data_IF_426396000301
#
_entry.id   IF_426396000301
#
_cell.length_a   1.000
_cell.length_b   1.000
_cell.length_c   1.000
_cell.angle_alpha   90.00
_cell.angle_beta   90.00
_cell.angle_gamma   90.00
#
_symmetry.space_group_name_H-M   'P 1'
#
loop_
_entity.id
_entity.type
_entity.pdbx_description
1 polymer ?
#
# COMPACT_ATOMS: atom_id res chain seq x y z
N UNK A 1 11.65 -9.06 13.26
CA UNK A 1 12.91 -8.22 12.77
C UNK A 1 13.36 -8.07 13.83
N UNK A 2 15.10 -8.51 13.20
CA UNK A 2 16.26 -8.41 14.20
C UNK A 2 17.07 -6.70 13.97
N UNK A 3 17.34 -6.13 15.18
CA UNK A 3 18.16 -5.02 15.09
C UNK A 3 19.58 -5.35 14.63
N UNK A 4 20.49 -4.19 13.87
CA UNK A 4 21.49 -4.57 13.34
C UNK A 4 22.44 -4.15 14.34
N UNK A 5 22.39 -3.25 15.32
CA UNK A 5 22.91 -3.13 16.63
C UNK A 5 21.88 -3.14 17.80
N UNK A 6 22.03 -4.11 17.96
CA UNK A 6 21.30 -4.49 19.47
C UNK A 6 21.24 -3.11 20.77
N UNK A 7 22.88 -2.91 21.04
CA UNK A 7 22.64 -2.14 22.20
C UNK A 7 22.47 -0.79 21.47
N UNK A 8 22.62 0.08 20.32
CA UNK A 8 21.87 1.17 20.21
C UNK A 8 20.48 0.69 20.51
N UNK A 9 19.42 -0.27 19.98
CA UNK A 9 18.46 -0.32 19.79
C UNK A 9 18.02 -0.48 21.40
N UNK A 10 18.66 -0.79 22.28
CA UNK A 10 18.09 -1.18 23.72
C UNK A 10 18.29 0.24 24.52
N UNK A 11 19.52 1.17 23.60
CA UNK A 11 19.36 2.60 24.41
C UNK A 11 18.51 3.47 24.18
N UNK A 12 17.43 3.09 23.18
CA UNK A 12 16.12 3.45 22.16
C UNK A 12 16.44 4.49 21.09
N UNK A 13 17.56 3.48 20.46
CA UNK A 13 18.11 4.07 19.14
C UNK A 13 18.05 3.92 18.08
N UNK A 14 17.17 4.57 17.01
CA UNK A 14 16.24 3.86 15.73
C UNK A 14 17.51 3.35 14.93
N UNK A 15 17.79 1.87 14.68
CA UNK A 15 18.75 1.33 14.18
C UNK A 15 18.29 0.60 12.77
N UNK A 16 19.27 0.54 11.59
CA UNK A 16 18.32 -0.52 10.28
C UNK A 16 18.17 -1.94 10.82
N UNK A 17 17.42 -2.57 10.30
CA UNK A 17 17.17 -3.98 10.46
C UNK A 17 18.33 -4.42 9.89
N UNK A 18 18.90 -6.24 10.78
CA UNK A 18 19.58 -6.58 10.08
C UNK A 18 19.37 -7.00 8.40
N UNK A 19 18.52 -7.57 8.19
CA UNK A 19 17.70 -8.26 6.97
C UNK A 19 16.14 -7.09 6.86
N UNK A 20 16.15 -6.35 5.97
CA UNK A 20 15.21 -5.44 5.76
C UNK A 20 14.29 -6.23 4.48
N UNK A 21 12.94 -6.05 4.84
CA UNK A 21 12.10 -6.13 3.86
C UNK A 21 12.33 -5.32 2.22
N UNK A 22 12.63 -5.97 1.47
CA UNK A 22 12.71 -5.49 0.10
C UNK A 22 11.72 -5.76 -1.01
N UNK A 23 11.53 -5.15 -1.29
CA UNK A 23 10.16 -5.37 -2.82
C UNK A 23 11.13 -4.81 -4.04
N UNK A 24 10.77 -5.37 -5.38
CA UNK A 24 11.11 -5.09 -6.02
C UNK A 24 10.43 -4.79 -7.17
N UNK A 25 10.29 -3.96 -7.48
CA UNK A 25 9.06 -3.37 -8.81
C UNK A 25 9.50 -3.49 -10.44
N UNK A 26 8.75 -4.08 -11.08
CA UNK A 26 9.19 -4.20 -12.72
C UNK A 26 9.14 -2.49 -13.12
N UNK A 27 9.98 -2.98 -14.09
CA UNK A 27 10.47 -1.96 -14.42
C UNK A 27 9.29 -1.50 -15.98
N UNK A 28 8.45 -1.87 -15.88
CA UNK A 28 7.25 -1.99 -16.92
C UNK A 28 6.34 -0.91 -16.71
N UNK A 29 6.17 -0.76 -15.25
CA UNK A 29 5.84 0.33 -14.73
C UNK A 29 5.83 1.72 -15.72
N UNK A 30 4.87 2.88 -15.24
CA UNK A 30 4.69 3.64 -15.89
C UNK A 30 6.02 4.38 -15.10
N UNK A 31 6.74 5.91 -14.82
CA UNK A 31 7.54 6.27 -13.34
C UNK A 31 6.86 7.07 -12.79
N UNK A 32 5.35 7.72 -13.00
CA UNK A 32 4.47 7.88 -12.02
C UNK A 32 3.61 6.84 -11.30
N UNK A 33 3.31 5.65 -11.94
CA UNK A 33 2.49 4.34 -11.16
C UNK A 33 3.76 4.19 -10.38
N UNK A 34 5.28 3.52 -10.62
CA UNK A 34 5.94 2.95 -9.83
C UNK A 34 6.29 4.13 -8.93
N UNK A 35 5.99 5.07 -8.85
CA UNK A 35 6.59 6.09 -8.17
C UNK A 35 5.47 6.15 -6.83
N UNK A 36 4.13 6.64 -7.09
CA UNK A 36 3.23 5.65 -6.33
C UNK A 36 3.23 4.76 -5.77
N UNK A 37 2.88 3.75 -5.90
CA UNK A 37 3.21 2.52 -5.52
C UNK A 37 4.21 2.10 -4.54
N UNK A 38 5.41 2.70 -5.03
CA UNK A 38 6.42 2.82 -3.93
C UNK A 38 6.61 3.86 -2.63
N UNK A 39 5.44 5.08 -3.10
CA UNK A 39 5.49 6.04 -1.99
C UNK A 39 4.04 4.90 -0.63
N UNK A 40 3.60 4.24 -1.43
CA UNK A 40 2.52 3.48 -0.85
C UNK A 40 2.89 2.67 0.16
N UNK A 41 4.06 1.84 -0.41
CA UNK A 41 4.66 0.82 0.31
C UNK A 41 5.67 1.06 1.16
N UNK A 42 6.40 1.82 1.26
CA UNK A 42 7.00 2.68 2.24
C UNK A 42 6.77 3.73 3.12
N UNK A 43 5.20 4.12 2.87
CA UNK A 43 4.46 4.58 4.23
C UNK A 43 4.45 4.00 5.82
N UNK A 44 4.57 2.56 5.02
CA UNK A 44 5.06 1.56 6.43
C UNK A 44 6.31 1.39 7.19
N UNK A 45 6.96 2.19 6.73
CA UNK A 45 8.65 2.71 7.74
C UNK A 45 8.03 3.86 8.67
N UNK A 46 7.05 4.18 8.54
CA UNK A 46 6.22 4.90 9.93
C UNK A 46 5.97 4.58 11.24
N UNK A 47 5.72 3.14 10.59
CA UNK A 47 5.43 2.54 12.10
C UNK A 47 6.39 1.29 12.75
N UNK A 48 7.34 1.09 11.42
CA UNK A 48 8.89 0.34 12.02
C UNK A 48 9.86 1.52 12.82
N UNK A 49 9.71 2.83 12.02
CA UNK A 49 10.04 3.48 13.11
C UNK A 49 9.70 4.50 14.68
N UNK A 50 8.25 3.83 14.61
CA UNK A 50 7.80 3.97 15.85
C UNK A 50 7.93 3.38 16.92
N UNK A 51 8.98 2.05 16.33
CA UNK A 51 9.16 0.59 16.96
C UNK A 51 10.99 0.64 16.91
N UNK A 52 11.15 1.55 16.40
CA UNK A 52 13.15 1.91 16.83
C UNK A 52 13.55 1.12 15.43
N UNK A 53 13.06 0.80 14.31
CA UNK A 53 13.63 0.32 13.09
C UNK A 53 13.34 1.66 11.86
N UNK A 54 15.04 2.09 11.22
CA UNK A 54 14.60 3.09 10.51
C UNK A 54 15.18 2.24 8.88
N UNK A 55 14.45 2.42 7.58
CA UNK A 55 14.62 1.76 6.62
C UNK A 55 14.50 0.44 6.49
N UNK A 56 13.31 -0.12 7.22
CA UNK A 56 12.78 -1.57 7.33
C UNK A 56 12.13 -1.86 6.24
N UNK A 57 11.61 -1.10 5.58
CA UNK A 57 11.48 -1.52 3.97
C UNK A 57 11.95 -0.74 2.88
N UNK A 58 12.17 -1.41 2.10
CA UNK A 58 13.21 -0.76 0.80
C UNK A 58 12.27 -1.25 0.01
N UNK A 59 12.86 0.06 -1.33
CA UNK A 59 11.52 -0.59 -2.95
C UNK A 59 12.54 -0.51 -4.06
N UNK A 60 12.62 -1.20 -4.58
CA UNK A 60 14.19 -1.27 -5.86
C UNK A 60 13.49 -1.61 -6.81
N UNK A 61 14.51 -1.17 -8.02
CA UNK A 61 13.30 -1.54 -9.80
C UNK A 61 13.78 -2.97 -9.55
N UNK A 62 13.38 -4.28 -10.42
CA UNK A 62 14.30 -5.34 -11.01
C UNK A 62 15.29 -4.55 -11.36
N UNK A 63 16.65 -5.55 -10.71
CA UNK A 63 17.80 -5.75 -11.48
C UNK A 63 17.91 -5.96 -12.56
N UNK A 64 19.12 -5.51 -13.35
CA UNK A 64 19.35 -6.01 -14.72
C UNK A 64 20.40 -7.67 -14.53
N UNK A 65 19.80 -8.22 -15.80
CA UNK A 65 21.12 -9.80 -15.31
C UNK A 65 22.89 -9.24 -15.17
N UNK A 66 22.96 -8.10 -15.38
CA UNK A 66 24.99 -7.74 -15.15
C UNK A 66 24.64 -7.37 -13.62
N UNK A 67 23.65 -6.76 -12.93
CA UNK A 67 23.47 -6.36 -11.47
C UNK A 67 22.95 -7.73 -10.64
N UNK A 68 22.30 -8.46 -10.71
CA UNK A 68 21.97 -9.90 -10.47
C UNK A 68 21.41 -11.10 -11.33
N UNK A 69 22.49 -11.96 -11.51
CA UNK A 69 22.26 -12.97 -13.00
C UNK A 69 20.89 -13.79 -12.57
N UNK A 70 20.87 -13.78 -11.02
CA UNK A 70 20.35 -15.35 -10.70
C UNK A 70 18.61 -14.10 -10.33
N UNK A 71 18.18 -13.23 -10.89
CA UNK A 71 17.67 -12.39 -10.13
C UNK A 71 16.26 -13.28 -11.15
N UNK A 72 15.23 -13.44 -10.62
CA UNK A 72 13.83 -13.70 -11.38
C UNK A 72 12.85 -13.68 -10.41
N UNK A 73 11.62 -12.77 -11.31
CA UNK A 73 10.36 -12.41 -10.78
C UNK A 73 9.52 -13.84 -9.69
N UNK A 74 10.03 -14.94 -10.31
CA UNK A 74 9.69 -16.15 -9.82
C UNK A 74 10.43 -17.12 -8.97
N UNK A 75 11.51 -16.04 -8.56
CA UNK A 75 12.42 -17.05 -7.72
C UNK A 75 12.08 -16.67 -5.94
N UNK A 76 12.08 -17.35 -5.17
CA UNK A 76 11.58 -17.17 -3.95
C UNK A 76 12.47 -16.31 -2.69
N UNK A 77 13.39 -15.90 -3.14
CA UNK A 77 14.28 -15.12 -2.74
C UNK A 77 14.05 -13.08 -2.77
N UNK A 78 12.60 -13.04 -3.65
CA UNK A 78 12.52 -12.16 -4.13
C UNK A 78 11.45 -11.67 -3.70
N UNK A 79 10.75 -10.20 -3.39
CA UNK A 79 8.87 -10.06 -3.39
C UNK A 79 9.36 -9.03 -4.34
N UNK A 80 8.21 -9.33 -5.55
CA UNK A 80 8.48 -9.04 -6.91
C UNK A 80 6.82 -8.15 -6.62
N UNK A 81 6.59 -7.09 -6.97
CA UNK A 81 5.54 -6.58 -7.91
C UNK A 81 5.76 -6.68 -9.12
N UNK A 82 5.14 -6.94 -9.84
CA UNK A 82 4.91 -7.48 -11.39
C UNK A 82 3.86 -6.61 -12.02
N UNK A 83 4.14 -6.07 -13.02
CA UNK A 83 2.97 -5.65 -14.26
C UNK A 83 2.23 -6.88 -15.01
N UNK A 84 1.19 -6.69 -15.34
CA UNK A 84 0.55 -7.41 -15.88
C UNK A 84 -0.37 -7.19 -16.66
N UNK A 85 -0.15 -6.83 -18.73
CA UNK A 85 -0.43 -6.02 -19.52
C UNK A 85 -1.84 -7.33 -19.56
N UNK A 86 -2.94 -7.23 -18.80
CA UNK A 86 -4.16 -7.59 -18.88
C UNK A 86 -5.28 -6.74 -19.13
N UNK A 87 -5.97 -6.54 -19.72
CA UNK A 87 -7.40 -5.61 -19.49
C UNK A 87 -8.27 -6.10 -18.72
N UNK A 88 -8.42 -7.41 -18.08
CA UNK A 88 -9.07 -7.91 -17.02
C UNK A 88 -9.01 -8.85 -15.67
N UNK A 89 -8.73 -8.27 -15.20
CA UNK A 89 -8.62 -8.84 -13.37
C UNK A 89 -7.66 -7.99 -12.67
N UNK A 90 -8.41 -8.06 -11.37
CA UNK A 90 -7.71 -7.25 -10.42
C UNK A 90 -6.27 -7.28 -10.47
N UNK A 91 -5.84 -6.64 -9.29
CA UNK A 91 -4.71 -6.97 -8.78
C UNK A 91 -4.49 -8.01 -7.74
N UNK A 92 -3.84 -8.75 -7.61
CA UNK A 92 -3.60 -9.87 -7.19
C UNK A 92 -1.91 -9.80 -6.39
N UNK A 93 -2.34 -10.67 -4.78
CA UNK A 93 -1.51 -10.81 -3.99
C UNK A 93 -1.11 -12.82 -3.87
N UNK A 94 0.01 -12.87 -3.51
CA UNK A 94 0.62 -14.24 -3.09
C UNK A 94 1.49 -14.01 -1.85
N UNK A 95 1.49 -14.46 -0.91
CA UNK A 95 2.10 -14.48 0.37
C UNK A 95 2.21 -16.01 0.33
N UNK A 96 3.40 -16.57 0.80
CA UNK A 96 3.71 -17.81 1.17
C UNK A 96 4.13 -17.78 2.36
N UNK A 97 4.13 -18.49 3.35
CA UNK A 97 3.96 -18.57 4.63
C UNK A 97 4.78 -19.97 5.16
N UNK A 98 5.74 -19.78 6.36
CA UNK A 98 5.95 -21.30 6.13
C UNK A 98 5.24 -21.40 7.59
N UNK A 99 3.94 -22.89 7.32
CA UNK A 99 3.37 -23.27 8.24
C UNK A 99 3.86 -23.75 9.42
N UNK A 100 5.04 -23.88 9.71
CA UNK A 100 5.59 -24.34 11.33
C UNK A 100 5.92 -22.82 11.96
N UNK A 101 6.50 -21.72 11.54
CA UNK A 101 6.93 -20.61 11.84
C UNK A 101 5.88 -19.42 12.22
N UNK A 102 5.41 -19.32 10.94
CA UNK A 102 4.46 -17.98 10.04
C UNK A 102 4.97 -17.10 9.69
N UNK A 103 6.64 -17.41 9.33
CA UNK A 103 7.12 -16.02 8.90
C UNK A 103 6.61 -16.42 7.57
N UNK A 104 6.50 -15.17 7.08
CA UNK A 104 6.56 -14.79 5.47
C UNK A 104 7.50 -14.77 4.61
N UNK A 105 8.03 -15.94 3.75
CA UNK A 105 9.19 -16.08 2.54
C UNK A 105 9.30 -15.38 1.59
N UNK A 106 7.56 -15.13 1.26
CA UNK A 106 8.10 -13.76 -0.15
C UNK A 106 6.50 -13.99 -0.33
N UNK A 107 6.79 -12.55 -0.84
CA UNK A 107 5.07 -12.20 -1.37
C UNK A 107 5.35 -11.73 -2.69
N UNK A 108 4.30 -11.96 -3.68
CA UNK A 108 4.09 -11.57 -4.67
C UNK A 108 2.99 -10.35 -5.45
N UNK A 109 2.99 -9.45 -5.79
CA UNK A 109 2.40 -8.73 -6.74
C UNK A 109 1.81 -8.69 -7.46
N UNK A 110 0.70 -9.37 -8.31
CA UNK A 110 0.24 -9.04 -10.29
C UNK A 110 -0.63 -7.94 -9.74
N UNK A 111 -0.24 -6.84 -10.34
CA UNK A 111 -0.74 -5.32 -10.75
C UNK A 111 -1.21 -5.50 -12.17
N UNK A 112 -2.63 -6.19 -12.53
CA UNK A 112 -3.12 -5.89 -14.40
C UNK A 112 -3.14 -4.45 -14.39
N UNK A 113 -3.19 -4.14 -15.91
CA UNK A 113 -3.32 -2.81 -16.43
C UNK A 113 -4.43 -2.98 -16.48
N UNK A 114 -5.53 -3.11 -16.24
CA UNK A 114 -6.82 -2.53 -15.75
C UNK A 114 -6.77 -1.76 -14.53
N UNK A 115 -6.15 -2.05 -13.45
CA UNK A 115 -6.06 -1.16 -12.67
C UNK A 115 -6.07 0.38 -12.89
N UNK A 116 -5.31 0.83 -13.87
CA UNK A 116 -5.42 1.95 -14.65
C UNK A 116 -6.67 2.62 -15.01
N UNK A 117 -7.68 1.70 -15.28
CA UNK A 117 -8.91 1.95 -15.77
C UNK A 117 -10.43 1.65 -14.60
N UNK A 118 -10.08 0.36 -14.14
CA UNK A 118 -11.07 0.18 -12.58
C UNK A 118 -11.04 1.24 -11.51
N UNK A 119 -9.75 1.56 -11.22
CA UNK A 119 -9.80 2.57 -9.92
C UNK A 119 -10.36 3.71 -10.26
N UNK A 120 -9.89 4.64 -11.40
CA UNK A 120 -10.59 5.80 -11.50
C UNK A 120 -12.49 5.75 -11.51
N UNK A 121 -12.41 5.01 -12.12
CA UNK A 121 -14.17 3.92 -12.11
C UNK A 121 -14.94 3.91 -10.83
N UNK A 122 -14.20 3.13 -9.59
CA UNK A 122 -14.24 3.28 -8.68
C UNK A 122 -14.40 4.13 -7.88
N UNK A 123 -13.36 4.54 -7.88
CA UNK A 123 -13.41 6.33 -7.32
C UNK A 123 -14.45 7.09 -7.77
N UNK A 124 -14.66 7.31 -8.73
CA UNK A 124 -16.03 7.96 -9.49
C UNK A 124 -17.53 7.74 -8.85
N UNK A 125 -17.76 6.35 -9.17
CA UNK A 125 -18.63 5.56 -8.39
C UNK A 125 -19.12 6.17 -6.67
N UNK A 126 -17.95 6.10 -5.93
CA UNK A 126 -17.91 6.12 -4.97
C UNK A 126 -18.01 7.37 -4.03
N UNK A 127 -17.17 8.62 -4.90
CA UNK A 127 -16.68 9.72 -4.14
C UNK A 127 -17.46 10.68 -5.19
N UNK A 128 -17.84 10.58 -5.99
CA UNK A 128 -18.59 12.18 -7.44
C UNK A 128 -19.36 12.47 -6.72
N UNK A 129 -20.42 11.88 -5.57
CA UNK A 129 -21.58 12.79 -5.18
C UNK A 129 -20.62 13.94 -3.98
N UNK A 130 -19.72 13.63 -3.11
CA UNK A 130 -18.92 14.40 -2.70
C UNK A 130 -17.75 15.39 -3.22
N UNK A 131 -17.27 14.67 -4.19
CA UNK A 131 -16.18 15.40 -5.00
C UNK A 131 -16.38 15.81 -6.19
N UNK A 132 -16.07 17.21 -6.67
CA UNK A 132 -16.26 17.90 -7.68
C UNK A 132 -15.26 17.51 -8.24
N UNK A 133 -14.10 17.25 -8.17
CA UNK A 133 -12.33 16.85 -8.43
C UNK A 133 -12.83 15.78 -9.72
N UNK A 134 -13.50 14.27 -9.55
CA UNK A 134 -13.81 13.29 -10.34
C UNK A 134 -14.66 13.45 -10.42
N UNK A 135 -15.94 14.42 -11.04
CA UNK A 135 -17.17 14.61 -11.96
C UNK A 135 -16.43 15.01 -13.06
N UNK A 136 -15.42 15.73 -13.80
CA UNK A 136 -13.99 15.98 -14.94
C UNK A 136 -14.21 15.17 -15.83
N UNK A 137 -14.02 15.48 -17.12
CA UNK A 137 -14.14 14.11 -18.43
C UNK A 137 -13.06 13.02 -18.09
N UNK A 138 -11.91 13.43 -17.49
CA UNK A 138 -11.01 12.97 -16.70
C UNK A 138 -10.26 12.94 -15.53
N UNK A 139 -9.95 12.57 -14.60
CA UNK A 139 -9.78 12.78 -13.65
C UNK A 139 -8.02 12.99 -13.28
N UNK A 140 -7.91 14.40 -12.62
CA UNK A 140 -6.77 14.66 -12.51
C UNK A 140 -5.44 13.18 -12.17
N UNK A 141 -4.34 13.20 -12.61
CA UNK A 141 -3.33 12.42 -12.35
C UNK A 141 -2.86 12.47 -10.91
N UNK A 142 -2.95 13.47 -10.06
CA UNK A 142 -2.50 13.60 -8.94
C UNK A 142 -3.73 12.88 -8.00
N UNK A 143 -4.65 13.21 -8.60
CA UNK A 143 -5.91 12.10 -7.30
C UNK A 143 -5.88 10.75 -7.91
N UNK A 144 -5.40 9.84 -9.34
CA UNK A 144 -5.78 9.20 -9.15
C UNK A 144 -4.26 8.36 -8.94
N UNK A 145 -3.27 9.00 -8.67
CA UNK A 145 -1.92 8.40 -7.85
C UNK A 145 -1.45 8.53 -6.35
N UNK A 146 -2.53 9.40 -5.80
CA UNK A 146 -2.76 9.36 -4.53
C UNK A 146 -3.58 8.45 -3.93
N UNK A 147 -4.90 7.92 -4.63
CA UNK A 147 -5.46 6.48 -4.86
C UNK A 147 -4.59 5.70 -4.79
N UNK A 148 -3.98 5.73 -5.50
CA UNK A 148 -3.11 4.36 -5.48
C UNK A 148 -2.11 4.22 -4.86
N UNK A 149 -1.61 4.96 -4.43
CA UNK A 149 -0.55 5.45 -3.15
C UNK A 149 -1.22 4.71 -2.06
N UNK A 150 -2.52 5.13 -1.74
CA UNK A 150 -3.20 4.49 -0.79
C UNK A 150 -3.59 3.58 -0.61
N UNK A 151 -4.20 2.45 -1.83
CA UNK A 151 -4.52 1.33 -2.16
C UNK A 151 -3.34 0.59 -1.90
N UNK A 152 -1.96 1.11 -2.04
CA UNK A 152 -0.98 -0.01 -2.01
C UNK A 152 -0.46 0.01 -0.52
N UNK A 153 -0.77 1.13 0.22
CA UNK A 153 -0.44 1.34 1.73
C UNK A 153 -1.49 0.31 2.37
N UNK A 154 -2.70 0.37 2.04
CA UNK A 154 -3.40 -1.22 2.74
C UNK A 154 -3.20 -2.28 2.13
N UNK A 155 -2.90 -2.29 1.08
CA UNK A 155 -2.67 -3.60 0.34
C UNK A 155 -1.20 -4.51 1.26
N UNK A 156 -0.10 -3.18 1.21
CA UNK A 156 1.21 -4.28 1.72
C UNK A 156 0.87 -4.46 3.14
N UNK A 157 -0.33 -3.35 3.75
CA UNK A 157 -0.76 -4.07 5.00
C UNK A 157 -0.97 -5.61 5.22
N UNK A 158 -2.33 -5.70 4.40
CA UNK A 158 -3.19 -6.85 4.67
C UNK A 158 -2.74 -7.86 4.01
N UNK A 159 -2.29 -7.72 2.69
CA UNK A 159 -2.37 -8.70 1.98
C UNK A 159 -0.62 -9.13 1.93
N UNK A 160 0.24 -8.14 1.73
CA UNK A 160 1.85 -8.61 2.00
C UNK A 160 2.52 -8.83 3.51
N UNK A 161 1.71 -8.31 4.58
CA UNK A 161 2.63 -8.41 5.99
C UNK A 161 1.12 -9.42 6.68
N UNK A 162 0.05 -9.92 6.03
CA UNK A 162 -0.77 -10.38 6.46
C UNK A 162 -1.85 -10.17 8.00
N UNK A 163 -1.39 -8.88 8.08
CA UNK A 163 -2.35 -8.06 9.33
C UNK A 163 -3.85 -8.51 8.76
N UNK A 164 -4.65 -8.68 10.23
CA UNK A 164 -5.90 -9.20 9.82
C UNK A 164 -6.47 -7.62 10.28
N UNK A 165 -7.93 -7.36 9.17
CA UNK A 165 -8.89 -6.53 9.52
C UNK A 165 -8.96 -5.92 10.42
N UNK A 166 -8.88 -4.31 11.05
CA UNK A 166 -9.27 -3.72 11.98
C UNK A 166 -10.99 -3.24 11.57
N UNK A 167 -11.80 -4.26 11.62
CA UNK A 167 -13.60 -4.07 11.25
C UNK A 167 -14.25 -2.62 12.65
N UNK A 168 -13.69 -3.17 13.97
CA UNK A 168 -13.72 -2.23 15.04
C UNK A 168 -13.50 -0.72 14.52
N UNK A 169 -12.85 -0.41 13.88
CA UNK A 169 -12.19 0.66 13.52
C UNK A 169 -13.28 1.82 12.82
N UNK A 170 -14.02 0.96 12.03
CA UNK A 170 -15.41 1.80 11.80
C UNK A 170 -16.39 2.31 12.42
N UNK A 171 -16.19 1.89 13.61
CA UNK A 171 -17.62 2.50 14.61
C UNK A 171 -16.76 3.52 15.74
N UNK A 172 -15.39 4.10 15.34
CA UNK A 172 -14.88 4.76 16.17
C UNK A 172 -15.63 6.29 15.73
N UNK A 173 -15.48 6.31 14.30
CA UNK A 173 -16.07 8.01 14.09
C UNK A 173 -17.35 7.98 14.46
N UNK A 174 -18.17 9.34 14.74
CA UNK A 174 -19.23 9.79 15.13
C UNK A 174 -20.28 9.65 13.53
N UNK A 175 -21.10 9.00 13.42
CA UNK A 175 -21.94 8.67 11.82
C UNK A 175 -22.17 10.05 11.53
N UNK A 176 -22.86 11.26 12.55
CA UNK A 176 -23.10 12.22 12.06
C UNK A 176 -21.54 13.30 11.72
N UNK A 177 -20.28 13.09 12.28
CA UNK A 177 -19.46 13.97 11.90
C UNK A 177 -18.48 13.32 10.34
N UNK A 178 -19.22 12.17 9.84
CA UNK A 178 -18.64 11.78 8.15
C UNK A 178 -20.26 12.43 7.68
N UNK A 179 -21.28 12.36 8.15
CA UNK A 179 -22.18 12.78 7.23
C UNK A 179 -22.49 14.43 7.07
N UNK A 180 -22.04 15.29 7.76
CA UNK A 180 -21.90 16.65 7.70
C UNK A 180 -21.06 17.08 8.02
N UNK A 181 -19.64 16.74 8.26
CA UNK A 181 -18.52 17.53 8.43
C UNK A 181 -17.60 17.30 7.30
N UNK A 182 -17.66 17.54 6.02
CA UNK A 182 -16.46 17.45 5.33
C UNK A 182 -15.31 17.42 5.54
N UNK A 183 -14.48 19.14 6.34
CA UNK A 183 -13.47 19.18 6.92
C UNK A 183 -12.87 18.44 7.94
N UNK A 184 -14.08 17.51 8.43
CA UNK A 184 -13.45 16.46 9.56
C UNK A 184 -12.89 15.22 8.95
N UNK A 185 -13.61 14.96 7.94
CA UNK A 185 -13.30 13.69 6.72
C UNK A 185 -12.17 14.02 6.19
N UNK A 186 -12.13 15.10 5.91
CA UNK A 186 -10.72 15.60 5.25
C UNK A 186 -9.44 15.95 6.09
N UNK A 187 -9.79 15.38 7.33
CA UNK A 187 -8.27 15.62 8.77
C UNK A 187 -8.66 13.83 9.10
N UNK A 188 -9.53 13.44 8.82
CA UNK A 188 -9.13 12.08 10.03
C UNK A 188 -9.37 11.03 8.86
N UNK A 189 -9.70 10.66 7.73
CA UNK A 189 -10.33 10.21 7.02
C UNK A 189 -11.88 9.66 7.31
N UNK A 190 -11.54 8.64 7.04
CA UNK A 190 -12.94 7.74 6.84
C UNK A 190 -13.07 6.60 7.88
N UNK A 191 -11.97 6.37 8.92
CA UNK A 191 -12.03 5.74 10.02
C UNK A 191 -10.21 6.17 10.74
N UNK A 192 -9.97 5.92 11.32
CA UNK A 192 -8.76 6.14 12.05
C UNK A 192 -7.74 4.50 12.00
N UNK A 193 -8.39 3.87 11.24
CA UNK A 193 -7.10 2.48 10.83
C UNK A 193 -7.08 2.41 9.46
N UNK A 194 -6.13 2.11 8.69
CA UNK A 194 -5.86 1.98 7.44
C UNK A 194 -6.27 0.78 7.31
N UNK A 195 -5.83 -0.37 8.07
CA UNK A 195 -6.21 -1.72 8.20
C UNK A 195 -7.52 -2.30 7.83
N UNK A 196 -8.64 -1.26 8.39
CA UNK A 196 -9.74 -0.79 7.82
C UNK A 196 -10.55 -0.87 6.51
N UNK A 197 -11.77 -1.59 6.46
CA UNK A 197 -12.44 -1.55 4.92
C UNK A 197 -12.93 -0.57 4.01
N UNK A 198 -13.37 0.58 5.42
CA UNK A 198 -14.17 2.05 5.07
C UNK A 198 -12.90 2.57 4.27
N UNK A 199 -13.16 2.30 2.86
CA UNK A 199 -12.29 2.73 1.40
C UNK A 199 -13.03 4.70 1.71
N UNK A 200 -14.40 4.88 1.19
CA UNK A 200 -14.82 5.76 1.03
C UNK A 200 -16.02 6.01 2.03
N UNK A 201 -15.96 7.48 2.45
CA UNK A 201 -17.56 8.07 2.85
C UNK A 201 -18.71 8.21 2.22
N UNK A 202 -19.52 6.81 2.24
CA UNK A 202 -20.67 6.90 1.11
C UNK A 202 -21.79 7.80 1.96
N UNK A 203 -21.55 8.28 2.87
CA UNK A 203 -22.31 9.22 4.23
C UNK A 203 -22.20 10.30 3.80
N UNK A 204 -21.05 10.65 3.16
CA UNK A 204 -20.50 12.49 2.66
C UNK A 204 -21.81 13.06 2.66
N UNK A 205 -21.77 14.48 2.72
CA UNK A 205 -23.20 15.39 2.29
C UNK A 205 -22.07 15.68 0.66
N UNK A 206 -23.57 15.68 -0.01
CA UNK A 206 -23.53 16.07 -1.28
C UNK A 206 -23.29 17.61 -1.51
N UNK A 207 -21.68 17.66 -2.61
CA UNK A 207 -21.94 18.49 -2.81
C UNK A 207 -22.33 19.29 -3.78
#
# INVERSE_FOLDING_TARGET
>A
MEPSDQAAYDRGEAVEPKAPVVFYIDTTFTAQMSAAITKGILEWNKCFEAIGFKNAIRVRPFPTPEEDPQFSPQNFRYNCINYVPSLTGDTRVRTYVDPRSGEILRTTVMVCHNMTWEMPFEIFVFTAHADPSVRQRYMPDSTLFEHVKNHFTWLTGVDCFGMSYNLTSSAAFPSDSLRHNAAFTRKYGTTPSMLDIAKYNFIAPID
#
